data_IF_807303594558
#
_entry.id   IF_807303594558
#
_cell.length_a   1.000
_cell.length_b   1.000
_cell.length_c   1.000
_cell.angle_alpha   90.00
_cell.angle_beta   90.00
_cell.angle_gamma   90.00
#
_symmetry.space_group_name_H-M   'P 1'
#
loop_
_entity.id
_entity.type
_entity.pdbx_description
1 polymer ?
#
# COMPACT_ATOMS: atom_id res chain seq x y z
N UNK A 1 -16.31 -17.91 -2.49
CA UNK A 1 -17.14 -17.96 -2.87
C UNK A 1 -17.94 -16.65 -2.25
N UNK A 2 -18.36 -15.69 -3.04
CA UNK A 2 -18.91 -14.41 -2.71
C UNK A 2 -20.33 -14.41 -2.36
N UNK A 3 -21.04 -14.19 -1.12
CA UNK A 3 -22.50 -14.02 -1.13
C UNK A 3 -23.50 -13.55 -1.81
N UNK A 4 -24.40 -14.18 -2.84
CA UNK A 4 -25.26 -13.05 -3.82
C UNK A 4 -26.21 -12.61 -2.76
N UNK A 5 -26.54 -11.58 -2.51
CA UNK A 5 -27.08 -10.66 -2.30
C UNK A 5 -28.60 -10.47 -3.40
N UNK A 6 -29.35 -10.71 -2.82
CA UNK A 6 -31.22 -10.38 -3.27
C UNK A 6 -31.79 -9.57 -3.04
N UNK A 7 -32.75 -9.27 -3.25
CA UNK A 7 -34.12 -8.54 -2.53
C UNK A 7 -35.08 -9.66 -2.48
N UNK A 8 -35.75 -9.55 -1.23
CA UNK A 8 -36.33 -10.66 -0.82
C UNK A 8 -37.84 -10.30 -1.42
N UNK A 9 -38.47 -11.70 -2.27
CA UNK A 9 -39.50 -11.58 -2.81
C UNK A 9 -40.52 -11.07 -2.00
N UNK A 10 -40.82 -11.21 -0.61
CA UNK A 10 -41.86 -10.92 -0.12
C UNK A 10 -42.10 -9.29 -0.06
N UNK A 11 -40.92 -8.48 -0.10
CA UNK A 11 -41.02 -7.15 -0.47
C UNK A 11 -41.56 -7.11 -1.82
N UNK A 12 -41.35 -7.11 -2.70
CA UNK A 12 -41.61 -7.34 -4.07
C UNK A 12 -43.25 -7.49 -4.79
N UNK A 13 -43.72 -8.76 -3.59
CA UNK A 13 -45.49 -9.01 -3.96
C UNK A 13 -45.63 -8.02 -3.14
N UNK A 14 -45.43 -7.52 -2.02
CA UNK A 14 -46.38 -6.01 -1.39
C UNK A 14 -45.97 -5.24 -2.28
N UNK A 15 -45.25 -4.85 -2.97
CA UNK A 15 -45.65 -3.45 -4.25
C UNK A 15 -46.42 -3.70 -5.06
N UNK A 16 -46.45 -4.79 -5.66
CA UNK A 16 -47.79 -5.67 -6.57
C UNK A 16 -49.20 -5.33 -6.31
N UNK A 17 -49.19 -5.24 -4.60
CA UNK A 17 -50.35 -4.69 -3.93
C UNK A 17 -50.49 -3.63 -3.46
N UNK A 18 -49.66 -2.99 -3.25
CA UNK A 18 -49.56 -1.82 -2.48
C UNK A 18 -50.82 -0.42 -2.92
N UNK A 19 -50.99 0.25 -1.66
CA UNK A 19 -52.29 1.19 -1.97
C UNK A 19 -51.54 2.60 -2.95
N UNK A 20 -51.92 3.34 -3.90
CA UNK A 20 -51.26 4.49 -4.43
C UNK A 20 -50.79 5.54 -3.46
N UNK A 21 -51.47 5.64 -2.15
CA UNK A 21 -50.18 6.95 -1.33
C UNK A 21 -49.17 5.76 -0.94
N UNK A 22 -48.88 4.49 -0.27
CA UNK A 22 -47.75 4.04 -0.64
C UNK A 22 -46.90 3.44 -1.60
N UNK A 23 -46.99 3.22 -2.41
CA UNK A 23 -46.43 2.69 -4.21
C UNK A 23 -45.11 3.73 -3.75
N UNK A 24 -45.08 4.95 -3.71
CA UNK A 24 -44.09 5.69 -3.85
C UNK A 24 -42.97 5.54 -2.85
N UNK A 25 -43.37 5.59 -1.65
CA UNK A 25 -42.33 4.87 -0.37
C UNK A 25 -41.46 4.00 -0.53
N UNK A 26 -42.20 2.79 -1.16
CA UNK A 26 -41.92 1.43 -1.19
C UNK A 26 -40.69 1.18 -2.85
N UNK A 27 -41.43 2.38 -3.86
CA UNK A 27 -40.24 2.50 -5.00
C UNK A 27 -38.78 3.08 -4.65
N UNK A 28 -39.21 3.81 -3.34
CA UNK A 28 -37.90 4.36 -3.26
C UNK A 28 -36.73 3.95 -1.97
N UNK A 29 -37.44 2.88 -1.71
CA UNK A 29 -37.10 1.57 -0.65
C UNK A 29 -36.46 0.88 -1.38
N UNK A 30 -36.80 0.09 -2.70
CA UNK A 30 -36.28 -0.69 -3.79
C UNK A 30 -34.94 0.06 -4.53
N UNK A 31 -35.50 1.31 -4.49
CA UNK A 31 -33.93 1.99 -5.23
C UNK A 31 -32.80 2.60 -4.36
N UNK A 32 -33.41 2.40 -3.30
CA UNK A 32 -31.89 1.98 -2.36
C UNK A 32 -31.95 0.69 -1.62
N UNK A 33 -31.90 0.49 -1.87
CA UNK A 33 -31.67 -1.61 -1.74
C UNK A 33 -30.68 -1.58 -3.08
N UNK A 34 -31.44 -1.45 -4.67
CA UNK A 34 -30.28 -2.06 -5.43
C UNK A 34 -29.24 -1.14 -5.51
N UNK A 35 -29.46 0.13 -5.18
CA UNK A 35 -28.18 0.85 -4.83
C UNK A 35 -27.05 0.33 -4.06
N UNK A 36 -27.59 0.01 -2.77
CA UNK A 36 -26.94 -0.79 -1.68
C UNK A 36 -26.42 -2.09 -2.62
N UNK A 37 -26.83 -3.10 -3.04
CA UNK A 37 -26.18 -3.81 -3.77
C UNK A 37 -25.48 -3.70 -4.65
N UNK A 38 -25.52 -2.75 -5.79
CA UNK A 38 -24.75 -1.86 -6.85
C UNK A 38 -23.13 -1.71 -6.01
N UNK A 39 -23.06 -1.08 -4.63
CA UNK A 39 -22.32 -1.12 -3.90
C UNK A 39 -21.41 -1.90 -3.37
N UNK A 40 -22.29 -2.89 -3.10
CA UNK A 40 -21.73 -4.17 -2.56
C UNK A 40 -20.94 -4.80 -3.72
N UNK A 41 -21.66 -5.12 -4.73
CA UNK A 41 -20.84 -5.80 -6.15
C UNK A 41 -19.50 -4.74 -6.84
N UNK A 42 -19.80 -3.79 -6.18
CA UNK A 42 -18.43 -2.47 -7.20
C UNK A 42 -17.63 -2.74 -6.12
N UNK A 43 -17.51 -3.19 -4.65
CA UNK A 43 -16.75 -3.17 -3.82
C UNK A 43 -16.04 -4.81 -3.66
N UNK A 44 -16.59 -5.69 -3.89
CA UNK A 44 -16.45 -6.99 -4.26
C UNK A 44 -15.27 -7.00 -5.45
N UNK A 45 -15.99 -6.65 -6.78
CA UNK A 45 -15.03 -6.27 -7.98
C UNK A 45 -13.46 -5.84 -7.73
N UNK A 46 -13.67 -4.56 -6.87
CA UNK A 46 -12.74 -3.93 -6.00
C UNK A 46 -11.70 -4.81 -5.79
N UNK A 47 -11.91 -5.61 -4.99
CA UNK A 47 -11.65 -6.72 -4.11
C UNK A 47 -10.57 -7.49 -4.89
N UNK A 48 -11.20 -8.39 -5.89
CA UNK A 48 -10.95 -9.31 -6.75
C UNK A 48 -9.72 -8.85 -7.81
N UNK A 49 -10.03 -7.60 -8.12
CA UNK A 49 -9.10 -6.74 -9.09
C UNK A 49 -8.00 -6.55 -8.36
N UNK A 50 -7.67 -5.99 -7.07
CA UNK A 50 -6.69 -5.78 -5.99
C UNK A 50 -5.94 -7.13 -5.66
N UNK A 51 -7.04 -8.24 -5.35
CA UNK A 51 -5.98 -9.41 -5.49
C UNK A 51 -5.59 -10.26 -6.18
N UNK A 52 -5.62 -9.94 -7.57
CA UNK A 52 -5.03 -9.91 -8.63
C UNK A 52 -4.06 -9.80 -8.87
N UNK A 53 -3.98 -8.28 -8.84
CA UNK A 53 -2.78 -7.41 -9.05
C UNK A 53 -1.32 -7.54 -7.86
N UNK A 54 -2.28 -7.79 -6.60
CA UNK A 54 -0.93 -8.54 -5.56
C UNK A 54 -0.62 -9.72 -5.92
N UNK A 55 -1.74 -10.75 -6.36
CA UNK A 55 -1.02 -12.33 -6.86
C UNK A 55 0.32 -11.77 -7.77
N UNK A 56 -0.26 -11.29 -9.43
CA UNK A 56 0.94 -10.74 -10.26
C UNK A 56 2.01 -10.61 -9.70
N UNK A 57 2.01 -9.43 -8.69
CA UNK A 57 3.14 -8.69 -8.43
C UNK A 57 3.77 -9.47 -7.40
N UNK A 58 3.19 -10.31 -6.36
CA UNK A 58 3.91 -10.88 -5.15
C UNK A 58 4.11 -12.34 -5.53
N UNK A 59 4.17 -12.75 -6.83
CA UNK A 59 4.38 -14.28 -7.02
C UNK A 59 5.43 -15.37 -6.31
N UNK A 60 6.33 -14.88 -6.32
CA UNK A 60 7.78 -14.97 -5.58
C UNK A 60 7.25 -15.16 -4.30
N UNK A 61 7.04 -14.48 -3.36
CA UNK A 61 6.34 -14.36 -1.93
C UNK A 61 5.18 -15.82 -1.98
N UNK A 62 3.96 -15.31 -2.68
CA UNK A 62 3.01 -16.56 -2.65
C UNK A 62 3.77 -18.14 -2.79
N UNK A 63 4.38 -18.13 -3.38
CA UNK A 63 5.64 -19.97 -3.99
C UNK A 63 6.33 -19.65 -2.57
N UNK A 64 6.61 -19.26 -1.88
CA UNK A 64 7.35 -19.20 -0.53
C UNK A 64 9.05 -18.98 -1.03
N UNK A 65 9.43 -18.39 -2.06
CA UNK A 65 10.35 -17.49 -2.28
C UNK A 65 10.34 -15.97 -1.61
N UNK A 66 11.42 -16.27 -0.31
CA UNK A 66 11.33 -15.35 0.46
C UNK A 66 12.81 -14.65 -0.20
N UNK A 67 13.70 -14.94 -0.94
CA UNK A 67 15.28 -15.01 -1.15
C UNK A 67 15.29 -13.31 -1.62
N UNK A 68 14.33 -12.63 -2.34
CA UNK A 68 14.33 -11.32 -3.08
C UNK A 68 12.48 -10.88 -3.09
N UNK A 69 11.94 -10.24 -1.93
CA UNK A 69 10.80 -9.81 -1.75
C UNK A 69 10.60 -8.55 -2.92
N UNK A 70 10.01 -8.78 -4.10
CA UNK A 70 9.48 -7.71 -5.16
C UNK A 70 8.75 -6.30 -4.26
N UNK A 71 9.54 -5.37 -4.81
CA UNK A 71 8.81 -4.45 -3.64
C UNK A 71 7.75 -3.85 -4.18
N UNK A 72 6.40 -3.88 -3.48
CA UNK A 72 4.98 -3.80 -4.17
C UNK A 72 4.64 -2.97 -3.10
N UNK A 73 4.27 -1.41 -3.57
CA UNK A 73 3.52 -0.11 -3.24
C UNK A 73 2.28 0.03 -3.29
N UNK A 74 1.20 0.67 -2.27
CA UNK A 74 -0.19 0.83 -2.73
C UNK A 74 -0.59 1.83 -3.94
N UNK A 75 1.08 2.52 -4.33
CA UNK A 75 0.50 3.55 -4.98
C UNK A 75 0.45 2.99 -6.46
N UNK A 76 1.47 1.94 -6.50
CA UNK A 76 2.00 1.25 -8.34
C UNK A 76 0.79 0.36 -8.36
N UNK A 77 -0.04 0.01 -7.02
CA UNK A 77 -1.78 -0.97 -7.58
C UNK A 77 -2.63 -0.08 -8.00
N UNK A 78 -2.87 1.28 -7.27
CA UNK A 78 -3.37 2.44 -7.57
C UNK A 78 -3.13 3.01 -9.06
N UNK A 79 -2.34 3.01 -9.10
CA UNK A 79 -2.00 3.43 -11.01
C UNK A 79 -2.32 1.90 -11.85
N UNK A 80 -1.73 1.21 -11.46
CA UNK A 80 -2.24 -0.56 -12.25
C UNK A 80 -3.98 -0.33 -12.26
N UNK A 81 -4.83 0.42 -11.66
CA UNK A 81 -5.99 -0.31 -11.66
C UNK A 81 -6.96 1.06 -11.81
N UNK A 82 -6.26 1.78 -12.04
CA UNK A 82 -6.90 3.60 -12.02
C UNK A 82 -7.47 3.75 -10.56
N UNK A 83 -7.23 3.55 -9.55
CA UNK A 83 -7.82 3.57 -8.40
C UNK A 83 -7.41 5.23 -7.38
N UNK A 84 -7.70 5.25 -6.41
CA UNK A 84 -7.27 6.52 -5.74
C UNK A 84 -6.34 4.96 -4.69
N UNK A 85 -5.47 5.67 -3.75
CA UNK A 85 -4.23 4.75 -2.90
C UNK A 85 -5.17 4.54 -1.66
N UNK A 86 -6.49 5.39 -1.22
CA UNK A 86 -7.26 5.66 0.31
C UNK A 86 -8.07 4.23 -0.33
N UNK A 87 -8.42 4.19 -1.61
CA UNK A 87 -9.30 2.52 -1.92
C UNK A 87 -8.75 1.51 -1.77
N UNK A 88 -7.52 1.58 -2.00
CA UNK A 88 -6.64 0.32 -1.73
C UNK A 88 -6.41 -0.32 -0.69
N UNK A 89 -5.62 1.00 0.30
CA UNK A 89 -5.88 0.73 2.17
C UNK A 89 -6.82 0.12 2.34
N UNK A 90 -8.34 0.55 2.38
CA UNK A 90 -9.53 0.82 2.68
C UNK A 90 -10.04 -1.01 2.07
N UNK A 91 -9.67 -1.21 1.19
CA UNK A 91 -9.60 -2.52 0.24
C UNK A 91 -8.96 -3.54 1.35
N UNK A 92 -8.50 -3.81 1.70
CA UNK A 92 -7.07 -4.85 2.17
C UNK A 92 -6.78 -4.56 3.52
N UNK A 93 -7.45 -3.82 4.13
CA UNK A 93 -7.55 -3.21 5.58
C UNK A 93 -8.60 -4.64 5.99
N UNK A 94 -8.10 -5.31 7.53
CA UNK A 94 -8.82 -6.32 7.92
C UNK A 94 -9.00 -7.44 6.97
N UNK A 95 -7.95 -7.77 5.50
CA UNK A 95 -8.45 -8.93 4.86
C UNK A 95 -7.44 -9.74 4.75
N UNK A 96 -7.34 -10.88 4.64
CA UNK A 96 -6.18 -12.17 4.75
C UNK A 96 -6.41 -12.75 3.79
N UNK A 97 -5.45 -13.02 2.82
CA UNK A 97 -5.10 -14.33 1.94
C UNK A 97 -4.70 -15.77 2.63
N UNK A 98 -5.28 -16.73 2.24
CA UNK A 98 -4.91 -17.95 2.32
C UNK A 98 -3.93 -18.53 1.42
N UNK A 99 -2.41 -18.39 1.84
CA UNK A 99 -1.55 -19.21 1.32
C UNK A 99 -1.46 -20.47 1.41
N UNK A 100 -0.72 -21.58 0.77
CA UNK A 100 -0.85 -22.86 0.75
C UNK A 100 0.26 -23.50 2.32
N UNK A 101 0.57 -22.82 3.03
CA UNK A 101 1.12 -22.79 4.33
C UNK A 101 0.73 -21.89 5.40
N UNK A 102 -0.02 -20.66 5.00
CA UNK A 102 -0.38 -19.87 5.80
C UNK A 102 -1.51 -18.71 5.34
N UNK A 103 -1.54 -18.56 6.42
CA UNK A 103 -2.58 -16.95 6.02
C UNK A 103 -1.74 -15.54 6.50
N UNK A 104 -1.82 -14.82 5.71
CA UNK A 104 -0.78 -13.90 5.11
C UNK A 104 -2.32 -12.32 5.46
N UNK A 105 -2.15 -11.57 6.13
CA UNK A 105 -2.71 -10.44 6.03
C UNK A 105 -2.36 -9.83 4.72
N UNK A 106 -3.13 -9.06 3.72
CA UNK A 106 -3.61 -8.76 2.76
C UNK A 106 -2.60 -7.45 2.73
N UNK A 107 -2.59 -6.48 3.75
CA UNK A 107 -1.41 -5.44 3.73
C UNK A 107 -0.08 -5.50 4.13
N UNK A 108 0.36 -6.89 4.13
CA UNK A 108 1.77 -7.32 4.59
C UNK A 108 2.32 -7.51 3.19
N UNK A 109 1.44 -7.97 1.80
CA UNK A 109 2.23 -7.71 0.42
C UNK A 109 2.43 -6.18 -0.16
N UNK A 110 2.11 -5.50 0.77
CA UNK A 110 3.23 -4.04 0.32
C UNK A 110 4.25 -3.49 1.47
N UNK A 111 5.18 -3.21 0.86
CA UNK A 111 6.10 -2.11 1.65
C UNK A 111 5.69 -1.16 2.39
N UNK A 112 5.79 -1.08 3.43
CA UNK A 112 5.96 0.57 4.59
C UNK A 112 6.37 1.51 3.62
N UNK A 113 6.08 2.00 2.43
CA UNK A 113 6.69 3.22 2.05
C UNK A 113 6.72 4.20 3.24
N UNK A 114 7.36 5.28 2.75
CA UNK A 114 7.22 6.75 3.56
C UNK A 114 6.23 7.55 3.22
N UNK A 115 4.88 7.47 3.05
CA UNK A 115 4.47 8.54 2.57
C UNK A 115 4.41 10.01 2.65
N UNK A 116 4.92 10.51 1.20
CA UNK A 116 4.91 12.29 1.05
C UNK A 116 3.55 12.77 1.39
N UNK A 117 3.52 13.22 2.25
CA UNK A 117 2.36 14.20 2.46
C UNK A 117 2.21 15.43 1.79
N UNK A 118 2.73 15.42 0.31
CA UNK A 118 2.50 16.63 -0.33
C UNK A 118 2.36 16.33 -1.95
N UNK A 119 1.19 16.93 -2.54
CA UNK A 119 0.35 16.75 -3.49
C UNK A 119 1.95 16.88 -5.24
N UNK A 120 3.14 16.99 -4.23
CA UNK A 120 4.56 16.91 -5.72
C UNK A 120 5.28 15.94 -5.36
N UNK A 121 5.38 15.47 -4.05
CA UNK A 121 6.30 14.21 -3.35
C UNK A 121 6.33 12.72 -4.46
N UNK A 122 7.66 12.39 -4.77
CA UNK A 122 7.54 10.86 -5.22
C UNK A 122 7.29 9.47 -4.16
N UNK A 123 6.36 8.97 -3.73
CA UNK A 123 5.72 7.82 -2.94
C UNK A 123 7.00 6.59 -3.71
N UNK A 124 7.98 6.78 -2.68
CA UNK A 124 8.83 5.26 -3.34
C UNK A 124 8.75 4.70 -1.97
N UNK A 125 8.70 3.22 -2.39
CA UNK A 125 8.61 1.96 -1.36
C UNK A 125 9.71 2.41 -0.59
N UNK A 126 10.13 1.58 0.44
CA UNK A 126 10.78 1.33 1.57
C UNK A 126 12.05 1.14 1.24
N UNK A 127 11.83 0.11 -0.13
CA UNK A 127 13.54 -0.73 -0.68
C UNK A 127 14.06 0.26 -1.78
N UNK A 128 13.00 1.31 -2.36
CA UNK A 128 13.26 2.32 -2.73
C UNK A 128 14.52 3.47 -2.06
N UNK A 129 13.83 3.74 -1.34
CA UNK A 129 14.21 4.52 -0.36
C UNK A 129 16.00 3.94 0.29
N UNK A 130 15.55 2.95 0.39
CA UNK A 130 16.18 2.17 0.84
C UNK A 130 17.89 2.09 0.25
N UNK A 131 17.73 1.72 -1.06
CA UNK A 131 18.62 1.58 -2.46
C UNK A 131 19.23 3.27 -2.80
N UNK A 132 18.66 4.07 -2.77
CA UNK A 132 19.25 5.91 -2.94
C UNK A 132 19.72 6.12 -1.70
N UNK A 133 19.35 5.83 -0.34
CA UNK A 133 20.09 5.80 0.63
C UNK A 133 21.73 5.24 0.57
N UNK A 134 21.66 4.11 0.06
CA UNK A 134 22.65 3.20 -0.13
C UNK A 134 23.72 3.81 -1.17
N UNK A 135 23.23 4.41 -2.18
CA UNK A 135 23.90 5.06 -3.32
C UNK A 135 24.42 6.29 -2.32
N UNK A 136 23.88 7.12 -1.74
CA UNK A 136 24.18 8.63 -1.54
C UNK A 136 25.26 8.12 -0.37
N UNK A 137 25.22 7.04 0.38
CA UNK A 137 26.55 6.12 1.67
C UNK A 137 27.39 5.80 0.60
N UNK A 138 27.32 4.98 -0.29
CA UNK A 138 28.66 5.09 -1.58
C UNK A 138 29.73 5.36 -1.90
N UNK A 139 28.97 6.28 -2.43
CA UNK A 139 29.82 7.43 -3.46
C UNK A 139 29.85 8.92 -2.34
N UNK A 140 29.99 8.79 -1.17
CA UNK A 140 30.15 9.66 0.02
C UNK A 140 32.30 9.89 -0.05
N UNK A 141 32.33 10.78 0.00
CA UNK A 141 33.47 11.44 0.42
C UNK A 141 34.00 10.75 1.78
N UNK A 142 34.47 9.87 2.08
CA UNK A 142 35.10 9.08 2.95
C UNK A 142 36.01 9.95 4.38
N UNK A 143 36.70 10.92 3.54
CA UNK A 143 37.24 12.07 4.57
C UNK A 143 35.95 12.97 5.79
N UNK A 144 34.92 13.17 4.77
CA UNK A 144 33.85 14.19 5.11
C UNK A 144 31.91 13.69 5.15
N UNK A 145 32.19 12.22 5.64
CA UNK A 145 30.70 11.28 5.40
C UNK A 145 29.84 11.83 5.98
N UNK A 146 28.86 11.60 5.31
CA UNK A 146 27.19 12.59 4.82
C UNK A 146 26.56 12.05 6.49
N UNK A 147 26.24 13.03 7.43
CA UNK A 147 25.73 12.91 8.78
C UNK A 147 23.96 12.50 8.21
N UNK A 148 23.43 11.90 8.77
CA UNK A 148 21.93 11.52 9.26
C UNK A 148 20.80 12.65 8.55
N UNK A 149 21.19 14.07 8.55
CA UNK A 149 20.86 15.15 8.49
C UNK A 149 21.04 15.68 7.39
N UNK A 150 21.90 15.51 6.95
CA UNK A 150 22.62 15.62 5.42
C UNK A 150 21.99 14.59 4.49
N UNK A 151 22.13 13.35 4.92
CA UNK A 151 21.60 12.50 3.87
C UNK A 151 20.30 12.66 4.06
N UNK A 152 18.96 13.03 4.79
CA UNK A 152 17.79 13.80 4.76
C UNK A 152 17.73 14.92 4.32
N UNK A 153 18.47 15.85 3.97
CA UNK A 153 18.04 17.40 3.27
C UNK A 153 18.44 16.69 1.68
N UNK A 154 19.46 16.13 1.56
CA UNK A 154 19.84 15.20 0.21
C UNK A 154 18.63 13.68 -0.22
N UNK A 155 17.92 13.34 0.46
CA UNK A 155 16.52 13.10 0.12
C UNK A 155 15.34 13.61 -0.24
N UNK A 156 14.61 14.88 0.58
CA UNK A 156 14.37 15.48 0.39
C UNK A 156 14.67 16.86 -0.59
N UNK A 157 15.70 16.96 -1.19
CA UNK A 157 16.05 17.68 -2.25
C UNK A 157 15.38 17.18 -3.50
N UNK A 158 15.94 15.76 -3.43
CA UNK A 158 15.02 14.30 -4.70
C UNK A 158 13.89 14.31 -4.59
N UNK A 159 12.88 15.22 -3.89
CA UNK A 159 11.10 15.07 -3.52
C UNK A 159 10.84 13.98 -2.57
N UNK A 160 11.66 13.06 -1.45
CA UNK A 160 11.46 11.60 -1.37
C UNK A 160 11.14 12.98 0.47
N UNK A 161 10.19 12.76 0.77
CA UNK A 161 10.37 13.70 1.94
C UNK A 161 10.20 12.90 3.01
N UNK A 162 11.27 12.73 3.89
CA UNK A 162 12.01 11.78 5.23
C UNK A 162 12.17 12.43 6.74
N UNK A 163 11.60 11.96 7.84
CA UNK A 163 12.35 12.20 9.22
C UNK A 163 13.83 12.16 8.82
N UNK A 164 14.67 12.49 9.84
CA UNK A 164 16.12 12.11 10.43
C UNK A 164 16.00 10.83 11.04
N UNK A 165 15.03 10.86 12.23
CA UNK A 165 14.97 9.21 12.66
C UNK A 165 14.65 7.97 11.58
N UNK A 166 14.00 8.08 10.61
CA UNK A 166 14.08 7.16 9.75
C UNK A 166 14.71 7.10 8.87
N UNK A 167 15.59 8.57 8.68
CA UNK A 167 17.34 7.72 7.60
C UNK A 167 17.74 7.25 8.39
N UNK A 168 18.28 7.33 9.72
CA UNK A 168 19.12 6.75 10.75
C UNK A 168 18.70 5.42 10.90
N UNK A 169 17.07 4.75 11.38
CA UNK A 169 17.16 3.55 10.72
C UNK A 169 17.29 2.62 9.65
N UNK A 170 16.99 3.70 8.82
CA UNK A 170 17.30 2.65 7.35
C UNK A 170 19.07 2.38 7.04
N UNK A 171 19.67 3.46 7.29
CA UNK A 171 21.21 3.00 6.99
C UNK A 171 21.55 2.14 8.42
N UNK A 172 21.26 1.74 9.53
CA UNK A 172 21.64 0.75 10.79
C UNK A 172 20.51 -0.41 9.77
N UNK A 173 19.64 -0.45 9.37
CA UNK A 173 19.17 -1.61 8.79
C UNK A 173 20.11 -2.08 7.42
N UNK A 174 20.44 -1.16 6.56
CA UNK A 174 21.94 -1.33 5.97
C UNK A 174 22.98 -2.02 5.85
N UNK A 175 23.01 -1.79 7.67
CA UNK A 175 24.69 -1.97 8.23
C UNK A 175 25.80 -0.73 8.14
N UNK A 176 25.21 0.26 7.32
CA UNK A 176 26.20 1.59 7.62
C UNK A 176 26.47 2.23 8.54
N UNK A 177 27.56 2.25 9.74
CA UNK A 177 27.62 3.30 10.96
C UNK A 177 27.33 4.35 10.73
N UNK A 178 27.54 5.07 11.71
CA UNK A 178 27.35 6.80 11.88
C UNK A 178 28.47 7.67 11.33
N UNK A 179 28.06 8.74 10.74
CA UNK A 179 29.00 9.27 9.82
C UNK A 179 30.57 9.64 10.65
N UNK A 180 30.12 9.86 11.93
CA UNK A 180 31.52 10.05 12.98
C UNK A 180 32.55 8.70 12.60
N UNK A 181 32.05 7.54 12.82
CA UNK A 181 32.36 6.31 13.32
C UNK A 181 32.80 5.61 11.96
N UNK A 182 32.47 6.17 10.46
CA UNK A 182 33.00 5.62 8.97
C UNK A 182 34.13 6.51 8.90
N UNK A 183 34.17 7.77 9.52
CA UNK A 183 35.60 9.18 9.33
C UNK A 183 36.71 8.54 10.10
N UNK A 184 36.35 7.85 11.08
CA UNK A 184 37.13 7.37 11.95
C UNK A 184 37.99 5.81 10.98
N UNK A 185 37.01 4.82 10.57
CA UNK A 185 37.93 3.95 9.60
C UNK A 185 38.16 3.97 8.80
N UNK A 186 38.32 5.58 8.08
CA UNK A 186 38.65 6.06 6.65
C UNK A 186 40.10 6.69 7.17
N UNK A 187 40.44 7.12 8.61
CA UNK A 187 41.85 7.46 9.39
C UNK A 187 42.28 6.58 9.20
N UNK A 188 42.14 5.33 9.33
CA UNK A 188 43.05 4.24 9.96
C UNK A 188 42.81 3.42 8.51
N UNK A 189 42.58 3.82 8.02
CA UNK A 189 42.63 3.16 6.13
C UNK A 189 43.81 3.92 5.17
N UNK A 190 43.68 5.17 5.56
CA UNK A 190 44.68 5.96 5.09
C UNK A 190 46.14 5.63 5.53
#
# INVERSE_FOLDING_TARGET
MMPKITVSQRYLDLIKHADPETEPTLQLYIQRLNSIIESIEKRNDTLIRVSQAIAKNQEKMILGDTSSPEPLTMQSVADELDLNVSTISRCVRGKFVRLQDRIVPMKDFFETGVSGNSAQGTDLGQSQIMEVLKQLIENEDKKKPLSDAKLTARLNEKGIEIKRRTVAKYRDLLGFETASARKRKAEFKS
#
